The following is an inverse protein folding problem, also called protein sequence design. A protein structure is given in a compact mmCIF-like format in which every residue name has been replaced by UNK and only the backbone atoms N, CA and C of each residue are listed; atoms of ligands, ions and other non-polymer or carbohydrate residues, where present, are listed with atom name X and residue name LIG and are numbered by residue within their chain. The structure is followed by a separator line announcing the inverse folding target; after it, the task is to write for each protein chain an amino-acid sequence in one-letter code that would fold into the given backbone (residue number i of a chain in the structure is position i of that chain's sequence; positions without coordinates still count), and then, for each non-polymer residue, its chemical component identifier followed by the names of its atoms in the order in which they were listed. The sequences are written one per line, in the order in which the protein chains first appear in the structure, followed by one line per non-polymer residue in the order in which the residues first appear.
data_IF_246331305978
#
_entry.id   IF_246331305978
#
_cell.length_a   1.000
_cell.length_b   1.000
_cell.length_c   1.000
_cell.angle_alpha   90.00
_cell.angle_beta   90.00
_cell.angle_gamma   90.00
#
_symmetry.space_group_name_H-M   'P 1'
#
loop_
_entity.id
_entity.type
_entity.pdbx_description
1 polymer ?
#
# COMPACT_ATOMS: atom_id res chain seq x y z
N UNK A 1 3.68 -5.79 -25.32
CA UNK A 1 4.47 -7.08 -24.00
C UNK A 1 3.18 -6.51 -22.99
N UNK A 2 3.39 -8.21 -22.36
CA UNK A 2 1.72 -7.78 -20.99
C UNK A 2 2.81 -7.79 -20.08
N UNK A 3 2.03 -7.28 -19.05
CA UNK A 3 3.01 -6.73 -17.70
C UNK A 3 1.69 -7.42 -16.82
N UNK A 4 2.33 -8.06 -15.64
CA UNK A 4 1.67 -8.31 -14.62
C UNK A 4 1.50 -7.47 -13.53
N UNK A 5 0.02 -7.47 -12.93
CA UNK A 5 -0.05 -6.82 -12.27
C UNK A 5 -0.88 -7.68 -10.68
N UNK A 6 -0.40 -7.21 -9.69
CA UNK A 6 -0.81 -7.61 -8.05
C UNK A 6 -0.94 -6.38 -7.55
N UNK A 7 -2.63 -7.01 -6.50
CA UNK A 7 -3.65 -6.74 -6.28
C UNK A 7 -3.43 -7.38 -4.85
N UNK A 8 -2.95 -5.88 -3.80
CA UNK A 8 -3.06 -6.46 -2.45
C UNK A 8 -4.00 -5.67 -1.29
N UNK A 9 -4.85 -6.80 -0.74
CA UNK A 9 -5.82 -5.91 0.13
C UNK A 9 -5.86 -6.87 1.87
N UNK A 10 -5.58 -5.79 2.46
CA UNK A 10 -5.31 -6.56 4.16
C UNK A 10 -6.23 -5.32 5.03
N UNK A 11 -6.98 -5.84 5.83
CA UNK A 11 -7.72 -5.37 7.28
C UNK A 11 -6.57 -4.42 7.57
N UNK A 12 -7.12 -3.30 8.54
CA UNK A 12 -6.38 -1.87 9.10
C UNK A 12 -6.99 -2.84 10.34
N UNK A 13 -6.43 -2.15 11.52
CA UNK A 13 -6.65 -2.33 13.04
C UNK A 13 -7.49 -1.20 13.23
N UNK A 14 -8.37 -1.02 14.28
CA UNK A 14 -9.31 -0.28 14.38
C UNK A 14 -8.70 1.53 15.09
N UNK A 15 -7.90 1.53 15.37
CA UNK A 15 -6.30 2.69 15.38
C UNK A 15 -6.39 3.56 14.38
N UNK A 16 -6.95 2.94 12.91
CA UNK A 16 -6.65 3.29 11.88
C UNK A 16 -7.52 4.16 11.45
N UNK A 17 -9.39 4.18 12.00
CA UNK A 17 -9.78 4.81 12.43
C UNK A 17 -9.93 6.25 12.55
N UNK A 18 -9.05 6.60 13.28
CA UNK A 18 -8.90 8.07 13.94
C UNK A 18 -7.55 8.59 12.87
N UNK A 19 -7.11 7.75 11.76
CA UNK A 19 -6.02 8.61 11.12
C UNK A 19 -7.19 9.09 9.47
N UNK A 20 -6.67 10.16 9.35
CA UNK A 20 -7.38 10.26 7.62
C UNK A 20 -6.58 9.30 6.54
N UNK A 21 -7.30 8.86 5.65
CA UNK A 21 -7.21 8.07 4.84
C UNK A 21 -5.90 8.36 3.64
N UNK A 22 -6.11 9.85 3.78
CA UNK A 22 -4.46 10.18 2.91
C UNK A 22 -3.12 9.99 3.69
N UNK A 23 -2.75 10.03 5.19
CA UNK A 23 -2.13 9.66 6.04
C UNK A 23 -1.82 8.19 5.71
N UNK A 24 -2.83 7.65 5.79
CA UNK A 24 -2.61 6.04 5.99
C UNK A 24 -2.35 5.65 4.37
N UNK A 25 -2.29 6.46 2.96
CA UNK A 25 -1.66 6.16 2.27
C UNK A 25 -0.75 6.62 1.87
N UNK A 26 -0.14 7.78 2.20
CA UNK A 26 1.40 8.03 2.96
C UNK A 26 1.89 6.93 3.24
N UNK A 27 1.98 6.85 4.56
CA UNK A 27 2.56 5.70 5.18
C UNK A 27 2.54 4.64 4.90
N UNK A 28 1.46 3.57 4.25
CA UNK A 28 1.51 2.54 3.22
C UNK A 28 2.75 2.53 2.56
N UNK A 29 2.64 3.63 1.58
CA UNK A 29 4.06 4.02 0.45
C UNK A 29 5.64 4.05 0.56
N UNK A 30 5.34 4.95 2.01
CA UNK A 30 7.02 5.23 2.40
C UNK A 30 7.04 3.50 2.87
N UNK A 31 6.16 2.73 3.97
CA UNK A 31 6.80 1.19 4.25
C UNK A 31 6.96 0.55 2.93
N UNK A 32 6.30 0.91 1.80
CA UNK A 32 6.53 -0.13 0.75
C UNK A 32 7.78 0.41 0.02
N UNK A 33 8.44 1.87 0.57
CA UNK A 33 9.83 1.97 -0.50
C UNK A 33 11.06 1.72 0.78
N UNK A 34 10.95 2.52 1.92
CA UNK A 34 11.81 1.98 3.06
C UNK A 34 12.59 0.99 3.66
N UNK A 35 11.30 0.34 3.68
CA UNK A 35 10.87 -0.99 4.58
C UNK A 35 11.15 -2.08 3.91
N UNK A 36 10.16 -2.16 2.73
CA UNK A 36 10.13 -3.65 2.26
C UNK A 36 11.68 -4.14 1.45
N UNK A 37 11.51 -5.02 1.95
CA UNK A 37 12.09 -6.18 1.44
C UNK A 37 12.66 -6.06 -0.76
N UNK A 38 14.35 -5.85 -0.93
CA UNK A 38 13.48 -6.10 -1.97
C UNK A 38 13.16 -6.95 -3.27
N UNK A 39 12.33 -6.87 -3.22
CA UNK A 39 11.21 -8.00 -4.06
C UNK A 39 11.73 -7.87 -5.94
N UNK A 40 12.34 -8.52 -6.06
CA UNK A 40 12.79 -8.82 -7.41
C UNK A 40 12.09 -8.36 -8.45
N UNK A 41 11.02 -8.52 -8.63
CA UNK A 41 9.90 -8.65 -9.32
C UNK A 41 9.25 -7.54 -9.36
N UNK A 42 8.99 -6.36 -8.28
CA UNK A 42 8.47 -5.15 -7.72
C UNK A 42 9.30 -3.81 -8.68
N UNK A 43 8.58 -3.46 -9.39
CA UNK A 43 8.85 -1.45 -10.18
C UNK A 43 8.70 -0.57 -9.18
N UNK A 44 7.36 -0.93 -9.38
CA UNK A 44 6.82 0.93 -8.89
C UNK A 44 5.40 0.28 -8.26
N UNK A 45 4.89 1.10 -7.46
CA UNK A 45 3.88 1.05 -6.82
C UNK A 45 3.12 2.28 -7.71
N UNK A 46 1.70 1.33 -8.12
CA UNK A 46 0.92 2.56 -8.95
C UNK A 46 0.19 2.78 -8.17
N UNK A 47 -0.67 2.67 -6.80
CA UNK A 47 -1.89 2.78 -6.25
C UNK A 47 -1.88 2.38 -4.84
N UNK A 48 -2.80 2.95 -4.01
CA UNK A 48 -2.81 2.32 -2.95
C UNK A 48 -4.39 3.20 -2.50
N UNK A 49 -5.29 2.13 -2.45
CA UNK A 49 -6.55 2.35 -2.21
C UNK A 49 -6.76 2.13 -0.56
N UNK A 50 -7.57 3.29 0.56
CA UNK A 50 -7.68 3.00 1.67
C UNK A 50 -9.16 3.49 1.64
N UNK A 51 -10.41 2.57 1.92
CA UNK A 51 -11.63 2.70 2.16
C UNK A 51 -12.52 2.28 3.31
N UNK A 52 -13.06 2.97 3.94
CA UNK A 52 -13.92 2.62 5.10
C UNK A 52 -15.04 2.21 4.66
N UNK A 53 -15.61 1.05 5.28
CA UNK A 53 -16.72 0.00 4.95
C UNK A 53 -17.59 0.60 6.36
#
# INVERSE_FOLDING_TARGET
MKKKMAIIMFELVDESMEERNEKIVQELRNWFREDAVSIPWAKEIRGITVKEE
#
